data_IF_473779884959
#
_entry.id   IF_473779884959
#
_cell.length_a   1.000
_cell.length_b   1.000
_cell.length_c   1.000
_cell.angle_alpha   90.00
_cell.angle_beta   90.00
_cell.angle_gamma   90.00
#
_symmetry.space_group_name_H-M   'P 1'
#
loop_
_entity.id
_entity.type
_entity.pdbx_description
1 polymer ?
#
# COMPACT_ATOMS: atom_id res chain seq x y z
N UNK A 1 -16.54 -19.00 -8.95
CA UNK A 1 -15.02 -18.24 -9.60
C UNK A 1 -15.21 -16.96 -8.46
N UNK A 2 -14.13 -16.44 -8.64
CA UNK A 2 -13.67 -15.36 -7.92
C UNK A 2 -14.31 -14.28 -8.17
N UNK A 3 -15.09 -13.62 -7.37
CA UNK A 3 -15.95 -12.17 -7.69
C UNK A 3 -16.09 -11.25 -6.47
N UNK A 4 -15.84 -10.18 -6.01
CA UNK A 4 -15.64 -9.13 -5.19
C UNK A 4 -17.34 -8.87 -4.66
N UNK A 5 -17.21 -9.05 -3.28
CA UNK A 5 -18.01 -8.54 -2.23
C UNK A 5 -18.15 -7.54 -1.70
N UNK A 6 -19.07 -6.83 -1.22
CA UNK A 6 -19.40 -5.71 -0.11
C UNK A 6 -19.13 -6.02 1.32
N UNK A 7 -19.79 -7.02 1.47
CA UNK A 7 -19.63 -7.67 2.77
C UNK A 7 -19.29 -8.98 2.77
N UNK A 8 -18.44 -8.95 3.97
CA UNK A 8 -17.46 -10.14 4.11
C UNK A 8 -18.21 -11.23 4.81
N UNK A 9 -17.75 -12.18 3.74
CA UNK A 9 -18.56 -13.49 4.55
C UNK A 9 -17.14 -14.35 5.00
N UNK A 10 -17.09 -15.04 6.13
CA UNK A 10 -16.13 -15.77 6.48
C UNK A 10 -16.11 -17.40 6.06
N UNK A 11 -16.88 -17.53 5.32
CA UNK A 11 -17.19 -18.75 4.61
C UNK A 11 -16.60 -18.51 2.69
N UNK A 12 -17.08 -17.26 1.99
CA UNK A 12 -16.58 -17.23 0.79
C UNK A 12 -15.49 -16.17 0.44
N UNK A 13 -14.84 -15.46 1.65
CA UNK A 13 -13.90 -14.76 1.65
C UNK A 13 -12.54 -14.49 2.50
N UNK A 14 -12.65 -16.39 3.06
CA UNK A 14 -11.29 -16.52 4.33
C UNK A 14 -11.10 -17.74 2.97
N UNK A 15 -9.61 -17.83 2.70
CA UNK A 15 -9.06 -18.75 1.96
C UNK A 15 -7.40 -19.14 3.59
N UNK A 16 -7.28 -20.38 3.41
CA UNK A 16 -5.92 -21.24 3.67
C UNK A 16 -5.05 -20.45 2.71
N UNK A 17 -3.97 -20.20 3.41
CA UNK A 17 -2.12 -20.16 2.76
C UNK A 17 -1.75 -21.15 2.75
N UNK A 18 -1.09 -21.77 1.95
CA UNK A 18 -0.47 -22.90 1.87
C UNK A 18 1.14 -21.88 0.37
N UNK A 19 1.94 -22.10 1.42
CA UNK A 19 3.08 -21.66 0.48
C UNK A 19 4.24 -23.09 -0.15
N UNK A 20 4.03 -22.97 -1.19
CA UNK A 20 4.33 -24.35 -2.28
C UNK A 20 5.97 -24.67 -2.45
N UNK A 21 6.07 -25.43 -2.15
CA UNK A 21 8.29 -25.91 -2.56
C UNK A 21 8.80 -24.59 -4.05
N UNK A 22 7.90 -24.78 -4.86
CA UNK A 22 8.30 -23.46 -6.00
C UNK A 22 8.57 -22.00 -5.57
N UNK A 23 8.33 -21.78 -4.12
CA UNK A 23 8.11 -20.48 -3.50
C UNK A 23 7.22 -19.49 -3.91
N UNK A 24 5.79 -20.42 -4.68
CA UNK A 24 4.72 -19.30 -4.68
C UNK A 24 3.55 -19.95 -3.70
N UNK A 25 2.33 -18.74 -3.81
CA UNK A 25 1.81 -18.93 -2.63
C UNK A 25 0.21 -19.32 -3.44
N UNK A 26 -0.30 -20.35 -2.62
CA UNK A 26 -1.79 -21.16 -3.40
C UNK A 26 -2.86 -20.49 -1.44
N UNK A 27 -3.75 -20.05 -2.30
CA UNK A 27 -4.78 -19.42 -1.35
C UNK A 27 -6.34 -20.58 -1.48
N UNK A 28 -6.42 -21.67 -0.94
CA UNK A 28 -7.54 -22.39 -0.67
C UNK A 28 -8.76 -22.32 -0.08
N UNK A 29 -10.12 -22.47 -0.55
CA UNK A 29 -11.31 -22.23 -0.16
C UNK A 29 -11.65 -23.24 0.43
N UNK A 30 -12.01 -23.67 2.22
CA UNK A 30 -12.07 -24.51 2.77
C UNK A 30 -13.33 -24.75 2.66
N UNK A 31 -15.02 -24.06 2.19
CA UNK A 31 -16.34 -24.27 1.94
C UNK A 31 -15.78 -25.39 0.36
N UNK A 32 -15.08 -24.56 -0.74
CA UNK A 32 -15.54 -25.54 -1.79
C UNK A 32 -14.26 -26.21 -1.92
N UNK A 33 -13.20 -26.63 -1.22
CA UNK A 33 -12.16 -27.34 -1.65
C UNK A 33 -11.35 -27.10 -2.62
N UNK A 34 -11.20 -25.80 -3.44
CA UNK A 34 -10.50 -25.24 -4.47
C UNK A 34 -9.83 -24.41 -4.18
N UNK A 35 -8.67 -23.70 -4.94
CA UNK A 35 -7.49 -22.86 -4.96
C UNK A 35 -8.37 -21.69 -5.57
N UNK A 36 -8.21 -20.43 -5.31
CA UNK A 36 -8.29 -18.92 -5.77
C UNK A 36 -7.65 -19.10 -7.18
N UNK A 37 -7.83 -18.91 -8.58
CA UNK A 37 -7.46 -19.11 -9.72
C UNK A 37 -7.88 -17.70 -10.09
N UNK A 38 -6.83 -17.43 -11.22
CA UNK A 38 -7.28 -16.34 -11.99
C UNK A 38 -8.06 -16.84 -13.67
N UNK A 39 -8.11 -18.73 -13.59
CA UNK A 39 -8.28 -19.06 -14.80
C UNK A 39 -9.69 -18.75 -15.30
N UNK A 40 -10.29 -18.33 -16.94
CA UNK A 40 -11.43 -18.26 -17.69
C UNK A 40 -12.34 -19.65 -17.34
N UNK A 41 -13.40 -19.13 -17.59
CA UNK A 41 -14.64 -20.38 -17.44
C UNK A 41 -14.16 -21.32 -18.45
N UNK A 42 -13.85 -20.99 -19.85
CA UNK A 42 -13.01 -21.97 -20.33
C UNK A 42 -12.30 -23.15 -19.89
N UNK A 43 -10.82 -22.47 -19.47
CA UNK A 43 -9.78 -22.93 -18.67
C UNK A 43 -10.29 -24.05 -17.47
N UNK A 44 -11.10 -23.42 -16.89
CA UNK A 44 -12.12 -24.40 -15.29
C UNK A 44 -12.78 -25.37 -15.74
N UNK A 45 -13.03 -25.73 -17.37
CA UNK A 45 -13.67 -26.97 -17.71
C UNK A 45 -12.80 -27.36 -18.40
N UNK A 46 -11.68 -27.30 -18.85
CA UNK A 46 -10.85 -28.04 -19.39
C UNK A 46 -9.66 -28.82 -18.43
N UNK A 47 -9.98 -27.98 -17.04
CA UNK A 47 -8.82 -28.42 -16.38
C UNK A 47 -10.01 -29.06 -14.85
N UNK A 48 -10.76 -29.52 -15.12
CA UNK A 48 -11.94 -29.86 -14.29
C UNK A 48 -11.59 -31.70 -13.59
N UNK A 49 -11.68 -31.38 -12.74
CA UNK A 49 -11.10 -33.43 -12.29
C UNK A 49 -9.93 -33.53 -12.00
N UNK A 50 -9.17 -32.43 -12.39
CA UNK A 50 -7.62 -32.42 -11.81
C UNK A 50 -7.85 -31.79 -10.99
N UNK A 51 -5.85 -32.28 -10.68
CA UNK A 51 -5.89 -31.30 -8.86
C UNK A 51 -5.67 -30.18 -8.74
N UNK A 52 -5.17 -29.31 -9.74
CA UNK A 52 -5.27 -28.62 -10.23
C UNK A 52 -5.68 -27.75 -11.08
N UNK A 53 -5.91 -25.91 -10.63
CA UNK A 53 -6.21 -24.96 -11.60
C UNK A 53 -5.06 -23.91 -12.44
N UNK A 54 -5.26 -23.81 -13.71
CA UNK A 54 -3.82 -22.83 -14.16
C UNK A 54 -4.25 -21.44 -13.46
N UNK A 55 -3.37 -20.82 -13.39
CA UNK A 55 -2.98 -19.64 -12.74
C UNK A 55 -3.79 -19.27 -11.21
N UNK A 56 -3.05 -20.56 -10.39
CA UNK A 56 -3.79 -20.02 -8.98
C UNK A 56 -2.32 -20.18 -8.08
N UNK A 57 -0.91 -20.20 -8.52
CA UNK A 57 -0.35 -19.91 -7.74
C UNK A 57 0.18 -18.41 -7.62
N UNK A 58 0.79 -17.71 -6.71
CA UNK A 58 0.90 -16.09 -6.35
C UNK A 58 1.84 -15.86 -5.91
N UNK A 59 2.79 -15.04 -6.82
CA UNK A 59 4.05 -14.50 -6.04
C UNK A 59 3.45 -13.49 -5.81
N UNK A 60 3.14 -13.04 -3.60
CA UNK A 60 3.20 -11.85 -3.15
C UNK A 60 4.34 -10.62 -3.66
N UNK A 61 4.15 -9.76 -4.04
CA UNK A 61 4.58 -8.40 -4.96
C UNK A 61 4.44 -7.46 -3.85
N UNK A 62 5.45 -6.72 -3.10
CA UNK A 62 5.32 -5.29 -2.52
C UNK A 62 5.15 -4.39 -3.48
N UNK A 63 3.82 -3.07 -2.67
CA UNK A 63 3.29 -2.15 -3.88
C UNK A 63 4.83 -1.22 -3.90
N UNK A 64 4.66 -1.06 -4.95
CA UNK A 64 6.18 -0.13 -5.84
C UNK A 64 5.07 1.18 -6.17
N UNK A 65 3.63 1.10 -6.36
CA UNK A 65 2.97 2.27 -6.74
C UNK A 65 2.88 3.69 -5.51
N UNK A 66 3.35 4.67 -5.70
CA UNK A 66 3.31 5.79 -4.47
C UNK A 66 1.75 6.26 -3.83
N UNK A 67 1.41 5.88 -2.97
CA UNK A 67 0.05 6.55 -3.13
C UNK A 67 -0.28 7.92 -2.64
N UNK A 68 -0.64 8.35 -3.98
CA UNK A 68 -1.04 9.47 -3.86
C UNK A 68 -2.10 9.95 -3.07
N UNK A 69 -2.49 10.71 -2.23
CA UNK A 69 -3.34 11.30 -1.28
C UNK A 69 -4.59 11.27 -2.00
N UNK A 70 -5.52 10.45 -2.40
CA UNK A 70 -6.75 10.59 -3.39
C UNK A 70 -7.23 10.51 -1.59
N UNK A 71 -8.25 11.47 -1.53
CA UNK A 71 -9.34 11.64 -0.95
C UNK A 71 -10.10 10.37 -1.00
N UNK A 72 -9.94 9.43 0.08
CA UNK A 72 -11.24 8.30 0.26
C UNK A 72 -11.27 8.09 1.56
N UNK A 73 -11.65 8.89 2.25
CA UNK A 73 -12.39 8.45 3.97
C UNK A 73 -11.05 8.08 4.79
N UNK A 74 -10.72 8.85 6.10
CA UNK A 74 -10.15 8.39 6.94
C UNK A 74 -10.40 7.24 7.59
N UNK A 75 -9.23 6.29 7.46
CA UNK A 75 -8.65 5.05 8.04
C UNK A 75 -7.18 4.82 7.60
N UNK A 76 -6.70 4.97 8.89
CA UNK A 76 -5.15 4.65 8.86
C UNK A 76 -4.21 5.63 9.31
N UNK A 77 -4.22 6.03 10.22
CA UNK A 77 -2.80 6.72 11.53
C UNK A 77 -1.61 6.01 10.58
N UNK A 78 -0.46 6.67 9.87
CA UNK A 78 0.43 7.01 9.65
C UNK A 78 1.16 8.15 9.40
N UNK A 79 1.74 8.77 11.20
CA UNK A 79 2.10 9.27 11.42
C UNK A 79 3.60 9.45 11.18
N UNK A 80 4.25 9.87 10.41
CA UNK A 80 5.68 10.23 9.70
C UNK A 80 6.14 9.68 8.59
N UNK A 81 5.50 10.82 7.64
CA UNK A 81 6.85 11.32 6.22
C UNK A 81 6.11 12.31 5.24
N UNK A 82 6.66 13.02 5.81
CA UNK A 82 6.46 14.15 4.61
C UNK A 82 5.61 15.43 5.00
N UNK A 83 5.98 16.49 5.73
CA UNK A 83 5.49 17.64 5.40
C UNK A 83 5.71 18.28 4.44
N UNK A 84 4.99 18.43 3.16
CA UNK A 84 5.14 19.07 1.72
C UNK A 84 4.77 20.71 2.27
N UNK A 85 4.83 21.47 3.40
CA UNK A 85 4.77 22.79 3.64
C UNK A 85 5.46 23.71 3.49
N UNK A 86 7.26 23.18 3.19
CA UNK A 86 8.25 24.17 2.77
C UNK A 86 8.34 24.83 1.46
N UNK A 87 7.65 23.93 0.72
CA UNK A 87 7.48 24.50 -0.94
C UNK A 87 6.44 25.10 -1.52
N UNK A 88 5.38 25.82 -0.98
CA UNK A 88 4.17 26.35 -1.44
C UNK A 88 4.01 27.55 -1.13
N UNK A 89 4.71 28.42 -0.52
CA UNK A 89 4.64 29.87 -0.31
C UNK A 89 5.88 30.43 -1.49
N UNK A 90 5.03 31.79 -2.07
CA UNK A 90 6.03 32.64 -2.83
C UNK A 90 7.31 33.22 -2.51
N UNK A 91 8.54 32.28 -2.53
CA UNK A 91 9.81 32.96 -1.86
C UNK A 91 9.55 34.37 -1.63
N UNK A 92 9.85 35.23 -0.28
CA UNK A 92 9.80 36.37 -0.29
C UNK A 92 11.01 36.71 -0.56
N UNK A 93 11.60 37.58 -2.35
CA UNK A 93 12.54 37.27 -2.81
C UNK A 93 12.91 38.62 -1.67
N UNK A 94 12.17 39.83 -0.95
CA UNK A 94 12.63 40.87 -0.61
C UNK A 94 13.22 40.66 1.01
N UNK A 95 13.26 39.51 1.26
CA UNK A 95 12.45 39.16 2.59
C UNK A 95 14.38 38.93 3.12
N UNK A 96 15.39 39.44 4.17
CA UNK A 96 16.38 39.44 4.55
C UNK A 96 16.55 37.29 4.99
N UNK A 97 15.37 36.97 5.23
CA UNK A 97 15.47 35.38 5.35
C UNK A 97 14.21 34.80 4.17
N UNK A 98 14.41 34.49 3.35
CA UNK A 98 13.58 33.98 2.24
C UNK A 98 12.57 32.90 2.91
N UNK A 99 13.87 32.14 3.64
CA UNK A 99 13.77 30.22 3.64
C UNK A 99 13.12 30.40 5.05
N UNK A 100 12.82 31.21 6.29
CA UNK A 100 12.22 31.29 7.25
C UNK A 100 13.70 30.71 8.32
N UNK A 101 14.62 30.22 7.54
CA UNK A 101 15.97 29.52 8.81
C UNK A 101 15.95 30.26 9.93
N UNK A 102 16.47 31.82 9.96
CA UNK A 102 16.55 32.41 10.99
C UNK A 102 15.43 32.49 11.94
N UNK A 103 13.98 32.44 11.61
CA UNK A 103 13.24 33.07 12.82
C UNK A 103 12.72 31.52 13.41
N UNK A 104 13.41 30.34 13.11
CA UNK A 104 13.43 29.03 13.62
C UNK A 104 14.56 28.93 14.84
N UNK A 105 15.80 29.54 14.68
CA UNK A 105 17.08 29.53 15.30
C UNK A 105 16.97 30.70 16.57
N UNK A 106 17.13 30.26 18.21
CA UNK A 106 17.04 31.24 19.16
C UNK A 106 18.22 32.51 18.41
N UNK A 107 18.15 33.68 18.68
CA UNK A 107 18.76 34.80 18.02
C UNK A 107 20.35 34.48 19.30
N UNK A 108 21.29 34.25 17.59
CA UNK A 108 22.62 33.97 18.12
C UNK A 108 22.99 35.37 18.71
N UNK A 109 23.57 35.12 20.04
CA UNK A 109 24.37 36.66 20.65
C UNK A 109 25.86 36.75 20.14
N UNK A 110 26.27 37.39 18.83
CA UNK A 110 27.21 37.52 18.45
C UNK A 110 28.48 38.06 19.49
N UNK A 111 29.42 37.24 19.99
CA UNK A 111 30.21 37.89 21.49
C UNK A 111 30.56 39.52 21.53
N UNK A 112 31.07 39.54 20.03
CA UNK A 112 31.40 41.33 19.71
C UNK A 112 30.46 42.43 20.03
N UNK A 113 29.50 41.84 20.70
CA UNK A 113 28.33 43.02 20.84
C UNK A 113 27.74 42.82 22.70
N UNK A 114 28.75 42.48 23.10
CA UNK A 114 28.86 42.37 25.05
C UNK A 114 29.62 43.77 25.11
N UNK A 115 29.07 44.69 25.13
CA UNK A 115 29.81 45.90 26.29
C UNK A 115 29.34 45.94 27.47
#
# INVERSE_FOLDING_TARGET
RLAVQLRYSTEDCSFEEEIRPDGYNVYKSKKYGISVSLSSAKQRQQFKGKDFLPLSHFLPMINTVPVESTDFGEYGDYSQAFEPEVYSSPLETDSMDPFGITSKLSPVKSPSFQK
#
